data_IF_594602625244
#
_entry.id   IF_594602625244
#
_cell.length_a   1.000
_cell.length_b   1.000
_cell.length_c   1.000
_cell.angle_alpha   90.00
_cell.angle_beta   90.00
_cell.angle_gamma   90.00
#
_symmetry.space_group_name_H-M   'P 1'
#
loop_
_entity.id
_entity.type
_entity.pdbx_description
1 polymer ?
#
# COMPACT_ATOMS: atom_id res chain seq x y z
N UNK A 1 21.81 -30.95 -7.68
CA UNK A 1 20.67 -30.37 -8.79
C UNK A 1 20.19 -28.63 -7.79
N UNK A 2 19.51 -28.23 -9.01
CA UNK A 2 19.37 -26.65 -8.26
C UNK A 2 17.85 -26.68 -8.90
N UNK A 3 16.65 -26.34 -8.13
CA UNK A 3 15.27 -26.62 -8.45
C UNK A 3 15.05 -25.12 -8.36
N UNK A 4 13.64 -24.89 -9.09
CA UNK A 4 13.10 -23.68 -8.85
C UNK A 4 11.66 -23.89 -8.63
N UNK A 5 10.91 -23.29 -7.19
CA UNK A 5 9.49 -24.20 -7.04
C UNK A 5 8.93 -22.95 -6.65
N UNK A 6 7.73 -22.81 -6.54
CA UNK A 6 6.51 -21.94 -5.88
C UNK A 6 6.25 -22.74 -3.89
N UNK A 7 5.59 -21.66 -3.56
CA UNK A 7 5.07 -21.75 -2.56
C UNK A 7 4.42 -23.47 -2.16
N UNK A 8 3.83 -24.08 -3.27
CA UNK A 8 3.05 -24.95 -3.46
C UNK A 8 4.14 -26.26 -3.20
N UNK A 9 5.07 -25.39 -4.11
CA UNK A 9 6.33 -27.12 -4.28
C UNK A 9 6.24 -27.37 -5.60
N UNK A 10 5.13 -26.61 -6.80
CA UNK A 10 5.59 -27.00 -7.54
C UNK A 10 6.76 -26.52 -8.56
N UNK A 11 6.96 -26.99 -10.02
CA UNK A 11 8.34 -26.46 -10.68
C UNK A 11 7.69 -25.42 -11.25
N UNK A 12 8.29 -24.22 -10.97
CA UNK A 12 7.91 -22.73 -11.98
C UNK A 12 9.00 -23.04 -13.19
N UNK A 13 10.38 -23.09 -13.16
CA UNK A 13 11.14 -22.95 -13.71
C UNK A 13 12.15 -24.22 -14.71
N UNK A 14 12.82 -24.62 -15.42
CA UNK A 14 13.33 -25.63 -16.06
C UNK A 14 14.52 -25.94 -14.94
N UNK A 15 14.16 -27.10 -14.06
CA UNK A 15 15.66 -27.61 -12.96
C UNK A 15 16.80 -27.55 -13.71
N UNK A 16 18.00 -27.18 -12.86
CA UNK A 16 19.39 -27.14 -13.58
C UNK A 16 20.44 -27.89 -12.81
N UNK A 17 20.92 -29.43 -13.73
CA UNK A 17 22.21 -29.99 -13.09
C UNK A 17 23.25 -28.78 -12.18
N UNK A 18 23.74 -29.60 -11.20
CA UNK A 18 24.57 -28.49 -10.40
C UNK A 18 24.21 -27.87 -9.49
N UNK A 19 25.25 -26.86 -8.85
CA UNK A 19 24.35 -26.24 -7.90
C UNK A 19 24.48 -24.47 -8.96
N UNK A 20 23.71 -24.04 -9.30
CA UNK A 20 23.43 -23.04 -9.77
C UNK A 20 22.58 -21.58 -8.86
N UNK A 21 22.92 -20.25 -9.34
CA UNK A 21 22.29 -19.59 -8.63
C UNK A 21 21.13 -19.44 -8.89
N UNK A 22 20.07 -18.36 -7.69
CA UNK A 22 19.06 -18.26 -8.58
C UNK A 22 18.51 -17.52 -9.40
N UNK A 23 17.34 -17.76 -9.93
CA UNK A 23 16.86 -16.83 -11.51
C UNK A 23 15.71 -15.94 -10.76
N UNK A 24 16.16 -14.33 -11.66
CA UNK A 24 14.98 -13.97 -11.76
C UNK A 24 13.81 -14.47 -12.60
N UNK A 25 12.27 -14.93 -12.12
CA UNK A 25 11.62 -15.04 -12.46
C UNK A 25 10.34 -13.88 -13.11
N UNK A 26 10.09 -14.03 -13.87
CA UNK A 26 8.53 -12.69 -14.18
C UNK A 26 7.32 -12.79 -13.29
N UNK A 27 6.97 -11.72 -12.42
CA UNK A 27 6.00 -12.58 -12.21
C UNK A 27 6.09 -12.95 -10.87
N UNK A 28 7.73 -13.29 -10.40
CA UNK A 28 7.66 -14.04 -8.80
C UNK A 28 8.88 -13.56 -8.24
N UNK A 29 9.10 -13.86 -6.65
CA UNK A 29 10.64 -13.11 -5.89
C UNK A 29 10.46 -14.34 -4.66
N UNK A 30 12.15 -14.33 -4.71
CA UNK A 30 12.39 -15.16 -4.28
C UNK A 30 12.00 -15.52 -2.72
N UNK A 31 11.16 -16.42 -2.05
CA UNK A 31 10.80 -16.24 -0.23
C UNK A 31 12.23 -16.75 0.44
N UNK A 32 12.24 -17.96 0.22
CA UNK A 32 13.37 -18.61 0.77
C UNK A 32 14.47 -19.58 0.06
N UNK A 33 15.01 -20.02 0.27
CA UNK A 33 16.59 -21.18 -0.60
C UNK A 33 16.62 -22.25 0.88
N UNK A 34 16.35 -23.14 0.47
CA UNK A 34 16.62 -24.54 1.09
C UNK A 34 17.79 -25.63 0.53
N UNK A 35 18.33 -26.53 1.47
CA UNK A 35 19.22 -27.24 0.76
C UNK A 35 18.39 -28.93 1.39
N UNK A 36 18.11 -29.80 0.40
CA UNK A 36 18.06 -31.15 0.64
C UNK A 36 18.94 -32.03 1.67
N UNK A 37 19.06 -33.21 1.90
CA UNK A 37 19.46 -34.18 2.43
C UNK A 37 20.31 -34.85 1.46
N UNK A 38 20.53 -34.51 -0.02
CA UNK A 38 20.89 -34.73 -0.90
C UNK A 38 22.00 -33.68 -1.84
N UNK A 39 22.06 -33.09 -1.00
CA UNK A 39 22.73 -31.39 -1.21
C UNK A 39 22.36 -30.51 -2.68
N UNK A 40 21.19 -30.84 -2.83
CA UNK A 40 20.14 -30.15 -4.13
C UNK A 40 19.68 -28.40 -3.38
N UNK A 41 19.66 -27.94 -4.14
CA UNK A 41 19.62 -26.57 -4.01
C UNK A 41 18.02 -26.08 -4.11
N UNK A 42 16.74 -25.78 -3.27
CA UNK A 42 16.02 -25.68 -3.74
C UNK A 42 15.77 -23.94 -3.57
N UNK A 43 15.44 -23.02 -4.54
CA UNK A 43 14.47 -22.15 -4.36
C UNK A 43 13.34 -21.85 -4.57
N UNK A 44 12.45 -21.73 -3.05
CA UNK A 44 11.20 -21.50 -3.42
C UNK A 44 10.61 -19.59 -3.55
N UNK A 45 9.74 -19.77 -4.22
CA UNK A 45 9.80 -18.43 -4.77
C UNK A 45 7.90 -18.43 -4.76
N UNK A 46 6.99 -16.99 -4.35
CA UNK A 46 6.26 -16.26 -4.32
C UNK A 46 5.45 -15.59 -5.32
N UNK A 47 4.37 -15.83 -5.77
CA UNK A 47 3.94 -14.78 -6.90
C UNK A 47 4.10 -13.53 -6.40
N UNK A 48 4.70 -12.58 -7.24
CA UNK A 48 5.04 -11.22 -7.23
C UNK A 48 3.18 -10.86 -6.94
N UNK A 49 2.68 -9.63 -5.85
CA UNK A 49 1.53 -9.34 -5.61
C UNK A 49 1.20 -7.97 -7.45
N UNK A 50 0.02 -8.66 -8.23
CA UNK A 50 -0.04 -7.93 -9.49
C UNK A 50 0.40 -6.74 -9.72
N UNK A 51 1.25 -5.97 -9.84
CA UNK A 51 1.72 -4.94 -9.46
C UNK A 51 0.91 -4.16 -10.75
N UNK A 52 0.05 -4.69 -11.40
CA UNK A 52 -0.99 -3.96 -12.41
C UNK A 52 -2.05 -3.56 -11.88
N UNK A 53 -2.32 -4.38 -10.71
CA UNK A 53 -3.64 -3.97 -9.58
C UNK A 53 -3.34 -3.61 -8.43
N UNK A 54 -2.21 -2.94 -8.34
CA UNK A 54 -2.06 -1.87 -6.58
C UNK A 54 -2.94 -0.93 -7.01
N UNK A 55 -3.61 -0.50 -5.91
CA UNK A 55 -4.65 0.30 -5.33
C UNK A 55 -4.13 1.16 -4.39
N UNK A 56 -4.08 2.60 -4.19
CA UNK A 56 -3.60 3.48 -3.33
C UNK A 56 -5.28 3.49 -2.28
N UNK A 57 -4.83 3.47 -1.04
CA UNK A 57 -5.77 3.66 -0.31
C UNK A 57 -5.56 5.03 1.23
N UNK A 58 -6.50 5.63 1.09
CA UNK A 58 -6.16 6.70 2.10
C UNK A 58 -7.58 6.04 3.57
N UNK A 59 -6.81 5.87 4.33
CA UNK A 59 -7.44 5.70 5.28
C UNK A 59 -7.11 6.37 6.12
N UNK A 60 -8.07 6.30 7.81
CA UNK A 60 -7.67 6.84 9.47
C UNK A 60 -6.56 5.79 10.41
N UNK A 61 -6.93 6.46 11.40
CA UNK A 61 -5.36 5.99 12.29
C UNK A 61 -6.55 4.42 12.25
N UNK A 62 -7.52 3.97 12.32
CA UNK A 62 -8.37 2.62 12.53
C UNK A 62 -8.42 2.29 11.34
N UNK A 63 -8.14 2.64 9.74
CA UNK A 63 -8.09 2.02 9.28
C UNK A 63 -9.75 2.05 8.33
N UNK A 64 -9.95 3.04 8.35
CA UNK A 64 -11.44 3.59 8.01
C UNK A 64 -11.29 3.83 6.32
N UNK A 65 -11.82 3.93 5.12
CA UNK A 65 -11.13 4.90 4.20
C UNK A 65 -12.18 6.08 4.25
N UNK A 66 -10.96 7.18 3.81
CA UNK A 66 -11.49 8.73 4.41
C UNK A 66 -11.72 9.25 3.23
N UNK A 67 -10.77 8.57 1.93
CA UNK A 67 -11.32 8.91 0.82
C UNK A 67 -11.60 7.85 -0.47
N UNK A 68 -11.86 8.29 -2.12
CA UNK A 68 -11.84 7.16 -2.64
C UNK A 68 -10.60 6.48 -3.09
N UNK A 69 -10.57 5.32 -2.87
CA UNK A 69 -9.29 4.27 -3.59
C UNK A 69 -8.79 4.57 -5.11
N UNK A 70 -8.01 4.53 -5.12
CA UNK A 70 -7.23 4.68 -6.76
C UNK A 70 -6.46 4.11 -7.25
N UNK A 71 -6.30 3.65 -8.65
CA UNK A 71 -5.51 2.32 -9.07
C UNK A 71 -4.53 3.03 -9.41
N UNK A 72 -3.79 2.18 -9.39
CA UNK A 72 -2.11 2.37 -9.14
C UNK A 72 -1.35 2.83 -7.67
N UNK A 73 -0.04 3.08 -8.21
CA UNK A 73 0.65 4.42 -7.07
C UNK A 73 0.38 5.58 -7.34
N UNK A 74 -0.51 6.42 -6.49
CA UNK A 74 -0.74 7.58 -6.15
C UNK A 74 -0.65 8.25 -4.92
N UNK A 75 0.07 9.63 -4.93
CA UNK A 75 0.62 10.52 -4.11
C UNK A 75 -0.55 10.61 -2.62
N UNK A 76 0.02 11.09 -1.77
CA UNK A 76 -0.99 11.50 -0.92
C UNK A 76 -1.69 12.53 -1.35
N UNK A 77 -2.68 12.92 -0.57
CA UNK A 77 -3.51 13.88 -0.99
C UNK A 77 -4.10 14.81 0.35
N UNK A 78 -4.21 16.05 0.36
CA UNK A 78 -4.52 16.91 1.48
C UNK A 78 -6.28 16.39 1.48
N UNK A 79 -6.56 15.81 2.58
CA UNK A 79 -8.01 15.97 2.94
C UNK A 79 -8.42 16.69 4.61
N UNK A 80 -9.61 17.37 4.00
CA UNK A 80 -10.33 18.39 5.10
C UNK A 80 -10.58 17.54 6.24
N UNK A 81 -9.80 18.36 7.24
CA UNK A 81 -10.67 17.82 8.62
C UNK A 81 -9.01 16.58 8.85
N UNK A 82 -8.36 16.28 8.34
CA UNK A 82 -7.15 14.93 8.46
C UNK A 82 -6.17 15.93 8.36
N UNK A 83 -4.66 15.16 8.56
CA UNK A 83 -3.53 15.32 8.28
C UNK A 83 -2.76 14.15 8.11
N UNK A 84 -1.38 14.30 7.44
CA UNK A 84 -0.85 12.84 6.90
C UNK A 84 -0.08 12.22 7.87
N UNK A 85 -0.08 11.03 8.22
CA UNK A 85 0.83 10.49 9.30
C UNK A 85 1.84 10.09 8.66
N UNK A 86 1.78 8.90 7.81
CA UNK A 86 2.82 8.35 6.98
C UNK A 86 2.00 7.29 6.16
N UNK A 87 2.87 7.04 5.04
CA UNK A 87 2.49 6.22 3.35
C UNK A 87 3.23 4.73 4.34
N UNK A 88 1.99 3.60 3.95
CA UNK A 88 2.69 1.98 4.57
C UNK A 88 2.33 1.19 2.72
N UNK A 89 3.23 0.44 2.83
CA UNK A 89 2.93 -0.79 1.63
C UNK A 89 2.31 -1.97 1.60
N UNK A 90 0.87 -2.31 1.34
CA UNK A 90 0.60 -3.89 2.09
C UNK A 90 1.56 -5.16 1.18
N UNK A 91 1.35 -6.28 1.64
CA UNK A 91 1.61 -7.44 1.29
C UNK A 91 1.55 -7.51 -0.20
N UNK A 92 0.25 -7.17 -0.51
CA UNK A 92 -0.12 -7.09 -1.92
C UNK A 92 0.34 -5.98 -3.08
N UNK A 93 1.44 -4.92 -2.40
CA UNK A 93 1.65 -3.91 -2.81
C UNK A 93 1.02 -2.61 -3.31
N UNK A 94 -0.42 -2.78 -2.63
CA UNK A 94 -0.94 -1.54 -2.51
C UNK A 94 -0.58 -0.59 -1.78
N UNK A 95 -0.77 0.76 -1.59
CA UNK A 95 -0.20 1.72 -1.09
C UNK A 95 -1.33 2.03 0.01
N UNK A 96 -0.97 2.36 1.21
CA UNK A 96 -2.04 3.29 2.38
C UNK A 96 -1.46 4.10 2.72
N UNK A 97 -2.14 5.32 2.47
CA UNK A 97 -1.96 6.64 3.25
C UNK A 97 -2.72 6.42 4.47
N UNK A 98 -2.11 6.99 5.62
CA UNK A 98 -2.79 6.64 7.30
C UNK A 98 -2.68 8.52 7.53
N UNK A 99 -3.88 8.85 7.89
CA UNK A 99 -4.00 9.71 7.97
C UNK A 99 -5.03 10.14 9.50
N UNK A 100 -4.38 11.03 10.39
CA UNK A 100 -5.01 11.60 11.62
C UNK A 100 -6.10 12.44 11.43
N UNK A 101 -7.30 12.96 12.07
CA UNK A 101 -8.50 13.53 12.23
C UNK A 101 -7.47 14.81 13.11
N UNK A 102 -7.43 15.66 12.44
CA UNK A 102 -7.43 17.49 13.06
C UNK A 102 -8.48 17.33 14.13
N UNK A 103 -8.40 17.35 15.18
CA UNK A 103 -8.84 18.07 16.49
C UNK A 103 -8.98 19.48 16.00
N UNK A 104 -10.16 20.05 15.20
CA UNK A 104 -10.60 21.22 14.67
C UNK A 104 -11.22 21.77 16.11
N UNK A 105 -10.15 22.54 17.01
CA UNK A 105 -10.52 23.71 17.71
C UNK A 105 -11.14 24.95 17.35
N UNK A 106 -12.33 24.64 16.79
CA UNK A 106 -13.17 25.68 16.04
C UNK A 106 -14.16 25.84 17.05
N UNK A 107 -13.99 26.67 17.95
CA UNK A 107 -14.90 27.61 18.55
C UNK A 107 -15.60 28.58 17.32
N UNK A 108 -16.46 28.03 16.52
CA UNK A 108 -17.05 29.01 15.52
C UNK A 108 -17.87 30.10 16.69
N UNK A 109 -17.19 31.56 16.81
CA UNK A 109 -18.18 32.10 17.32
C UNK A 109 -18.20 33.19 16.59
N UNK A 110 -19.00 32.32 15.74
CA UNK A 110 -20.16 33.77 14.82
C UNK A 110 -20.55 34.58 15.56
N UNK A 111 -20.05 35.85 16.01
CA UNK A 111 -20.66 37.02 16.26
C UNK A 111 -20.57 37.43 14.69
N UNK A 112 -22.12 37.30 14.07
CA UNK A 112 -22.15 38.24 13.09
C UNK A 112 -22.71 40.00 13.75
N UNK A 113 -22.52 41.32 13.65
CA UNK A 113 -22.88 42.01 14.00
C UNK A 113 -24.27 42.72 13.54
N UNK A 114 -24.79 42.78 13.96
CA UNK A 114 -25.84 42.70 13.47
C UNK A 114 -25.92 44.34 13.94
N UNK A 115 -25.66 45.53 12.97
CA UNK A 115 -25.76 46.96 13.61
C UNK A 115 -26.05 47.82 12.11
N UNK A 116 -27.39 48.25 12.52
CA UNK A 116 -28.22 49.11 11.22
C UNK A 116 -27.77 50.06 10.30
N UNK A 117 -27.70 49.82 9.34
CA UNK A 117 -28.09 50.77 8.38
C UNK A 117 -28.89 50.81 6.95
N UNK A 118 -30.20 51.14 8.07
CA UNK A 118 -31.56 52.22 7.02
C UNK A 118 -31.27 53.32 7.43
N UNK A 119 -31.54 54.33 6.57
CA UNK A 119 -31.39 55.74 6.64
C UNK A 119 -32.54 56.21 5.84
N UNK A 120 -33.72 56.57 6.33
CA UNK A 120 -35.40 57.22 6.19
C UNK A 120 -35.21 58.94 6.05
N UNK A 121 -35.19 59.59 4.94
CA UNK A 121 -35.56 61.08 5.44
C UNK A 121 -37.09 61.04 4.26
N UNK A 122 -38.12 61.35 4.75
CA UNK A 122 -38.79 62.53 4.26
C UNK A 122 -38.93 63.15 4.79
#
# INVERSE_FOLDING_TARGET
>A
MTKFVDENGNEIAQTQKGKNPSQNIEGYEIITTKTDDKGNIIYVYRKKPDSTKVVTKFVDEKGNTIAENENGKKAKKDIKGYEFVKTETDKDGNIVHIYKKKENTSKVVTKFVDEKGIQSRK
#
